data_IF_019722006202
#
_entry.id   IF_019722006202
#
_cell.length_a   1.000
_cell.length_b   1.000
_cell.length_c   1.000
_cell.angle_alpha   90.00
_cell.angle_beta   90.00
_cell.angle_gamma   90.00
#
_symmetry.space_group_name_H-M   'P 1'
#
loop_
_entity.id
_entity.type
_entity.pdbx_description
1 polymer ?
#
# COMPACT_ATOMS: atom_id res chain seq x y z
N UNK A 1 -3.64 8.73 -21.21
CA UNK A 1 -4.41 9.29 -19.81
C UNK A 1 -3.21 9.95 -19.28
N UNK A 2 -3.23 10.80 -18.18
CA UNK A 2 -2.24 11.77 -17.66
C UNK A 2 -1.92 10.98 -16.70
N UNK A 3 -0.92 10.87 -16.22
CA UNK A 3 -0.39 10.13 -15.01
C UNK A 3 -0.83 10.72 -13.68
N UNK A 4 -0.75 10.00 -12.78
CA UNK A 4 -1.08 10.50 -11.36
C UNK A 4 -2.66 10.55 -10.85
N UNK A 5 -3.08 11.13 -9.94
CA UNK A 5 -4.10 10.76 -9.20
C UNK A 5 -4.75 12.29 -8.68
N UNK A 6 -5.98 12.58 -9.20
CA UNK A 6 -6.47 13.77 -8.17
C UNK A 6 -7.53 13.72 -7.28
N UNK A 7 -7.30 14.47 -5.80
CA UNK A 7 -7.83 14.18 -4.77
C UNK A 7 -7.40 13.50 -3.47
N UNK A 8 -7.46 13.43 -2.63
CA UNK A 8 -6.99 12.35 -1.30
C UNK A 8 -7.49 11.08 -1.24
N UNK A 9 -6.77 10.43 -0.97
CA UNK A 9 -6.84 8.76 -0.76
C UNK A 9 -5.95 8.14 0.16
N UNK A 10 -7.46 7.54 1.22
CA UNK A 10 -7.12 7.00 2.22
C UNK A 10 -7.66 5.35 1.88
N UNK A 11 -7.04 4.50 2.08
CA UNK A 11 -6.86 3.30 2.13
C UNK A 11 -6.39 2.48 3.25
N UNK A 12 -7.27 1.64 3.71
CA UNK A 12 -7.52 0.53 4.12
C UNK A 12 -6.66 -0.70 3.61
N UNK A 13 -5.91 -1.21 4.23
CA UNK A 13 -5.24 -2.45 2.92
C UNK A 13 -5.22 -3.51 4.14
N UNK A 14 -5.51 -4.56 3.33
CA UNK A 14 -5.33 -6.12 3.58
C UNK A 14 -5.56 -6.86 2.94
N UNK A 15 -4.32 -6.71 1.54
CA UNK A 15 -4.45 -7.47 0.06
C UNK A 15 -3.33 -8.67 0.88
N UNK A 16 -2.77 -8.52 1.83
CA UNK A 16 -1.92 -9.72 2.59
C UNK A 16 -2.39 -10.89 2.28
N UNK A 17 -1.85 -11.87 2.26
CA UNK A 17 -2.16 -13.93 1.54
C UNK A 17 -1.47 -14.42 2.51
N UNK A 18 -0.27 -14.56 1.51
CA UNK A 18 0.56 -15.88 2.65
C UNK A 18 1.16 -15.69 3.75
N UNK A 19 1.19 -14.51 4.39
CA UNK A 19 2.03 -13.88 5.61
C UNK A 19 0.58 -13.25 6.87
N UNK A 20 -0.60 -13.29 6.05
CA UNK A 20 -1.50 -13.26 6.94
C UNK A 20 -2.22 -14.55 6.73
N UNK A 21 -2.47 -15.32 6.35
CA UNK A 21 -2.64 -16.78 6.14
C UNK A 21 -1.63 -17.63 7.08
N UNK A 22 -0.57 -17.54 7.22
CA UNK A 22 0.62 -18.42 8.05
C UNK A 22 -0.10 -17.53 9.72
N UNK A 23 0.26 -16.07 9.66
CA UNK A 23 0.78 -15.27 10.88
C UNK A 23 -0.42 -15.63 12.16
N UNK A 24 -1.40 -15.08 11.18
CA UNK A 24 -2.71 -14.83 11.53
C UNK A 24 -3.74 -16.29 11.93
N UNK A 25 -3.69 -17.49 10.95
CA UNK A 25 -4.52 -18.95 11.30
C UNK A 25 -3.66 -19.85 11.47
N UNK A 26 -2.33 -19.71 11.44
CA UNK A 26 -1.08 -20.84 11.53
C UNK A 26 -1.42 -22.01 10.16
N UNK A 27 -1.87 -21.52 8.98
CA UNK A 27 -2.14 -21.99 7.89
C UNK A 27 -0.88 -22.19 6.73
N UNK A 28 -0.22 -23.44 6.96
CA UNK A 28 1.07 -23.84 5.93
C UNK A 28 0.28 -24.06 4.41
N UNK A 29 0.92 -23.91 3.96
CA UNK A 29 0.64 -24.28 2.67
C UNK A 29 -0.71 -23.79 1.79
N UNK A 30 -1.20 -24.70 0.85
CA UNK A 30 -2.63 -24.03 0.03
C UNK A 30 -3.87 -24.19 1.10
N UNK A 31 -4.59 -23.36 1.72
CA UNK A 31 -5.76 -23.57 2.40
C UNK A 31 -6.76 -24.49 1.97
N UNK A 32 -7.00 -25.06 2.60
CA UNK A 32 -8.48 -26.12 2.55
C UNK A 32 -9.57 -24.78 2.49
N UNK A 33 -10.92 -25.62 1.28
CA UNK A 33 -12.20 -24.63 1.45
C UNK A 33 -12.26 -24.04 2.52
N UNK A 34 -12.42 -24.48 3.88
CA UNK A 34 -12.70 -24.34 5.35
C UNK A 34 -12.19 -23.40 5.02
N UNK A 35 -11.28 -23.33 5.76
CA UNK A 35 -9.63 -22.30 5.79
C UNK A 35 -9.68 -21.38 4.83
N UNK A 36 -10.10 -21.35 3.55
CA UNK A 36 -10.18 -20.18 2.84
C UNK A 36 -11.19 -20.03 2.85
N UNK A 37 -12.53 -20.09 3.44
CA UNK A 37 -14.04 -19.74 3.62
C UNK A 37 -13.50 -18.66 5.29
N UNK A 38 -12.91 -19.29 6.42
CA UNK A 38 -12.31 -18.46 7.51
C UNK A 38 -11.73 -17.39 7.22
N UNK A 39 -10.70 -17.45 6.43
CA UNK A 39 -9.71 -16.16 5.69
C UNK A 39 -10.84 -14.84 5.10
N UNK A 40 -11.84 -15.69 4.57
CA UNK A 40 -12.43 -14.98 3.52
C UNK A 40 -13.69 -13.72 4.71
N UNK A 41 -13.67 -14.87 5.84
CA UNK A 41 -14.77 -14.02 6.42
C UNK A 41 -14.30 -12.96 7.43
N UNK A 42 -12.68 -13.69 7.36
CA UNK A 42 -11.99 -12.55 8.74
C UNK A 42 -11.43 -11.32 7.73
N UNK A 43 -11.18 -10.72 6.27
CA UNK A 43 -11.39 -9.85 5.35
C UNK A 43 -12.89 -9.56 5.34
N UNK A 44 -13.78 -9.75 5.79
CA UNK A 44 -15.02 -9.30 5.62
C UNK A 44 -15.42 -8.45 6.86
N UNK A 45 -14.87 -8.72 7.45
CA UNK A 45 -14.89 -7.91 9.27
C UNK A 45 -14.36 -6.82 8.57
N UNK A 46 -12.82 -6.69 7.89
CA UNK A 46 -12.37 -5.81 8.29
C UNK A 46 -12.93 -4.84 6.94
N UNK A 47 -13.69 -5.39 6.19
CA UNK A 47 -14.33 -4.63 5.09
C UNK A 47 -15.53 -3.71 5.46
N UNK A 48 -16.28 -4.32 6.72
CA UNK A 48 -17.04 -3.85 7.52
C UNK A 48 -16.95 -2.39 8.50
N UNK A 49 -15.46 -2.51 8.96
CA UNK A 49 -14.49 -1.32 9.58
C UNK A 49 -14.76 -0.52 8.39
N UNK A 50 -14.50 -0.36 7.30
CA UNK A 50 -14.42 0.52 6.30
C UNK A 50 -15.85 1.45 5.94
N UNK A 51 -17.10 -0.02 6.13
CA UNK A 51 -18.27 0.63 5.77
C UNK A 51 -18.78 1.55 6.93
N UNK A 52 -18.52 1.08 8.53
CA UNK A 52 -18.72 2.15 9.51
C UNK A 52 -18.40 3.35 9.13
N UNK A 53 -16.86 3.52 8.88
CA UNK A 53 -16.29 4.36 8.97
C UNK A 53 -16.94 5.60 8.12
N UNK A 54 -17.23 4.75 6.47
CA UNK A 54 -17.76 5.47 5.72
C UNK A 54 -19.62 6.22 6.32
N UNK A 55 -20.16 5.42 7.28
CA UNK A 55 -21.38 5.54 7.76
C UNK A 55 -21.12 6.95 8.97
N UNK A 56 -19.71 6.58 9.43
CA UNK A 56 -19.66 7.74 10.63
C UNK A 56 -19.03 8.72 9.91
N UNK A 57 -18.91 9.48 8.47
CA UNK A 57 -18.58 10.40 8.20
C UNK A 57 -17.52 10.10 6.94
N UNK A 58 -16.68 9.71 6.87
CA UNK A 58 -15.51 9.72 5.92
C UNK A 58 -16.32 9.90 4.71
N UNK A 59 -15.80 10.41 3.53
CA UNK A 59 -16.51 10.19 2.19
C UNK A 59 -15.69 8.93 1.37
N UNK A 60 -16.82 8.80 1.18
CA UNK A 60 -16.45 7.14 -0.12
C UNK A 60 -15.68 7.55 -1.15
N UNK A 61 -15.45 8.83 -1.86
CA UNK A 61 -14.71 8.95 -2.24
C UNK A 61 -13.07 8.82 -2.53
N UNK A 62 -12.73 9.12 -1.15
CA UNK A 62 -11.48 9.39 -0.23
C UNK A 62 -11.05 7.97 0.16
N UNK A 63 -11.95 7.43 0.59
CA UNK A 63 -12.45 6.17 1.52
C UNK A 63 -11.47 4.90 0.38
N UNK A 64 -10.45 4.31 0.44
CA UNK A 64 -10.29 3.03 -0.45
C UNK A 64 -9.76 1.89 0.16
N UNK A 65 -10.38 0.74 -0.60
CA UNK A 65 -9.96 -0.62 -0.16
C UNK A 65 -8.88 -1.15 -0.80
N UNK A 66 -7.50 -2.14 -0.73
CA UNK A 66 -6.57 -2.49 -0.82
C UNK A 66 -7.06 -4.48 -0.74
N UNK A 67 -7.67 -4.77 -1.30
CA UNK A 67 -8.05 -6.11 -1.26
C UNK A 67 -7.51 -7.26 -2.19
N UNK A 68 -7.15 -8.70 -2.11
CA UNK A 68 -6.43 -9.51 -2.80
C UNK A 68 -7.99 -10.41 -3.18
N UNK A 69 -8.02 -11.64 -4.76
CA UNK A 69 -8.60 -11.95 -5.33
C UNK A 69 -8.86 -13.36 -4.68
N UNK A 70 -8.06 -13.82 -3.89
CA UNK A 70 -7.55 -15.00 -3.72
C UNK A 70 -8.74 -14.85 -2.55
N UNK A 71 -8.66 -14.39 -1.12
CA UNK A 71 -9.60 -14.33 0.01
C UNK A 71 -10.63 -13.10 -0.52
N UNK A 72 -10.60 -12.24 -1.17
CA UNK A 72 -11.87 -11.26 -1.25
C UNK A 72 -13.22 -10.96 -1.07
N UNK A 73 -13.77 -12.36 -1.85
CA UNK A 73 -14.72 -12.76 -1.48
C UNK A 73 -15.66 -11.78 -2.03
N UNK A 74 -16.76 -11.15 -1.86
CA UNK A 74 -17.75 -10.29 -2.55
C UNK A 74 -17.03 -8.93 -2.24
N UNK A 75 -16.18 -8.76 -1.44
CA UNK A 75 -15.87 -7.19 -1.47
C UNK A 75 -15.33 -6.00 -2.62
N UNK A 76 -14.83 -6.32 -4.01
CA UNK A 76 -14.51 -5.89 -4.86
C UNK A 76 -15.96 -5.20 -5.20
N UNK A 77 -17.26 -6.10 -5.72
CA UNK A 77 -18.52 -5.94 -5.93
C UNK A 77 -18.94 -4.68 -5.13
N UNK A 78 -19.11 -5.03 -3.73
CA UNK A 78 -19.05 -4.28 -2.38
C UNK A 78 -19.33 -2.92 -2.61
N UNK A 79 -17.38 -2.76 -2.50
CA UNK A 79 -16.44 -1.56 -2.87
C UNK A 79 -17.11 -0.67 -3.79
N UNK A 80 -17.20 -1.14 -5.16
CA UNK A 80 -18.14 -0.71 -6.44
C UNK A 80 -19.74 -0.06 -5.82
N UNK A 81 -20.36 -1.33 -5.37
CA UNK A 81 -21.50 -0.44 -4.81
C UNK A 81 -21.34 0.70 -4.16
N UNK A 82 -20.54 0.62 -2.86
CA UNK A 82 -20.48 1.93 -2.08
C UNK A 82 -19.70 2.76 -2.45
N UNK A 83 -19.34 2.81 -3.86
CA UNK A 83 -18.53 3.94 -4.23
C UNK A 83 -16.80 4.37 -3.69
N UNK A 84 -16.65 3.25 -3.12
CA UNK A 84 -15.53 3.15 -2.66
C UNK A 84 -14.00 2.61 -3.63
N UNK A 85 -12.99 3.62 -4.17
CA UNK A 85 -11.92 3.12 -4.44
C UNK A 85 -11.11 1.84 -4.38
N UNK A 86 -11.33 1.06 -4.95
CA UNK A 86 -10.92 -0.42 -5.33
C UNK A 86 -9.15 -0.36 -5.41
N UNK A 87 -8.35 -0.84 -5.12
CA UNK A 87 -6.81 -1.15 -5.58
C UNK A 87 -6.56 -3.06 -5.38
N UNK A 88 -6.40 -3.55 -5.89
CA UNK A 88 -5.69 -5.10 -5.84
C UNK A 88 -4.72 -5.24 -6.91
N UNK A 89 -3.54 -6.08 -5.82
CA UNK A 89 -2.44 -6.27 -6.09
C UNK A 89 -2.35 -7.60 -7.77
N UNK A 90 -0.92 -6.82 -8.05
CA UNK A 90 -0.82 -7.98 -9.64
C UNK A 90 0.29 -9.07 -8.83
N UNK A 91 1.18 -8.63 -8.42
CA UNK A 91 1.93 -9.57 -7.41
C UNK A 91 1.53 -10.80 -6.94
N UNK A 92 2.89 -11.85 -7.13
CA UNK A 92 2.35 -12.64 -6.10
C UNK A 92 3.22 -12.62 -4.68
N UNK A 93 2.54 -13.34 -3.84
CA UNK A 93 2.65 -13.47 -2.64
C UNK A 93 3.39 -13.71 -1.93
N UNK A 94 4.41 -13.55 -1.16
CA UNK A 94 5.51 -14.32 -0.20
C UNK A 94 7.18 -14.44 -1.07
N UNK A 95 7.32 -13.38 -2.04
CA UNK A 95 8.19 -13.98 -3.10
C UNK A 95 9.29 -12.57 -2.78
N UNK A 96 10.65 -12.76 -2.81
CA UNK A 96 11.37 -11.14 -2.88
C UNK A 96 11.23 -11.11 -4.08
N UNK A 97 11.61 -11.13 -5.31
CA UNK A 97 11.26 -11.14 -6.40
C UNK A 97 10.32 -10.50 -7.40
N UNK A 98 10.32 -9.19 -7.85
CA UNK A 98 8.43 -9.53 -8.52
C UNK A 98 8.31 -10.45 -9.33
N UNK A 99 7.44 -11.33 -9.18
CA UNK A 99 6.40 -11.69 -10.44
C UNK A 99 4.92 -11.84 -10.46
N UNK A 100 4.31 -12.15 -10.99
CA UNK A 100 2.95 -11.58 -11.67
C UNK A 100 2.13 -12.71 -10.81
N UNK A 101 1.43 -12.64 -10.57
CA UNK A 101 0.34 -13.76 -9.33
C UNK A 101 -0.35 -14.54 -10.36
N UNK A 102 -0.77 -14.13 -11.68
CA UNK A 102 -1.46 -14.81 -12.13
C UNK A 102 -0.57 -14.91 -14.02
N UNK A 103 1.06 -15.17 -13.69
CA UNK A 103 1.89 -15.44 -15.01
C UNK A 103 1.52 -13.91 -15.95
N UNK A 104 1.11 -14.70 -16.93
CA UNK A 104 1.03 -14.00 -18.50
C UNK A 104 -0.72 -13.85 -18.75
N UNK A 105 -1.57 -14.40 -17.65
CA UNK A 105 -2.97 -14.15 -17.63
C UNK A 105 -3.28 -13.08 -16.83
N UNK A 106 -2.38 -12.10 -16.48
CA UNK A 106 -2.48 -10.71 -15.45
C UNK A 106 -3.65 -9.40 -16.26
N UNK A 107 -3.38 -9.93 -17.26
CA UNK A 107 -4.56 -8.52 -17.83
C UNK A 107 -6.03 -9.11 -17.74
N UNK A 108 -6.11 -10.34 -17.64
CA UNK A 108 -7.94 -10.78 -17.59
C UNK A 108 -8.08 -11.08 -16.06
N UNK A 109 -6.85 -10.65 -15.16
CA UNK A 109 -7.77 -10.78 -13.59
C UNK A 109 -7.95 -9.03 -13.69
N UNK A 110 -7.10 -8.03 -13.92
CA UNK A 110 -7.20 -6.42 -14.31
C UNK A 110 -7.94 -6.47 -14.35
N UNK A 111 -8.84 -6.50 -15.63
CA UNK A 111 -10.07 -6.75 -16.37
C UNK A 111 -11.32 -6.86 -15.74
N UNK A 112 -11.00 -7.75 -14.28
CA UNK A 112 -12.18 -8.55 -14.24
C UNK A 112 -12.88 -7.54 -13.02
N UNK A 113 -12.09 -6.84 -12.50
CA UNK A 113 -12.38 -5.50 -11.38
C UNK A 113 -12.34 -3.86 -11.94
N UNK A 114 -13.34 -3.67 -11.41
CA UNK A 114 -13.71 -1.98 -11.99
C UNK A 114 -12.58 -1.27 -10.63
N UNK A 115 -11.17 -1.31 -10.97
CA UNK A 115 -10.09 -0.93 -10.32
C UNK A 115 -10.18 0.55 -10.33
N UNK A 116 -9.80 1.03 -9.12
CA UNK A 116 -9.10 2.74 -9.28
C UNK A 116 -7.68 2.70 -9.73
N UNK A 117 -6.89 1.47 -9.07
CA UNK A 117 -5.30 1.02 -9.22
C UNK A 117 -5.19 -0.20 -9.33
N UNK A 118 -3.80 -0.55 -10.26
CA UNK A 118 -3.48 -2.03 -9.89
C UNK A 118 -2.21 -1.97 -8.80
N UNK A 119 -2.05 -2.57 -7.90
CA UNK A 119 -1.06 -2.50 -7.29
C UNK A 119 -0.41 -3.57 -7.29
N UNK A 120 1.15 -3.50 -6.99
CA UNK A 120 2.41 -4.03 -6.77
C UNK A 120 3.31 -3.82 -5.80
N UNK A 121 3.60 -4.86 -4.74
CA UNK A 121 4.62 -4.91 -4.16
C UNK A 121 5.91 -5.33 -4.38
N UNK A 122 7.22 -4.34 -4.37
CA UNK A 122 8.58 -4.75 -4.71
C UNK A 122 9.71 -4.42 -3.90
N UNK A 123 10.14 -5.38 -3.63
CA UNK A 123 11.63 -5.24 -3.22
C UNK A 123 12.77 -5.21 -3.66
N UNK A 124 13.11 -3.50 -4.01
CA UNK A 124 14.21 -3.39 -4.32
C UNK A 124 15.14 -2.41 -3.49
N UNK A 125 16.13 -2.93 -4.00
CA UNK A 125 17.51 -1.67 -3.26
C UNK A 125 18.71 -1.73 -4.49
N UNK A 126 18.94 -0.30 -4.69
CA UNK A 126 19.20 -0.10 -5.86
C UNK A 126 20.84 -0.44 -5.98
N UNK A 127 21.51 -1.25 -4.58
CA UNK A 127 22.67 -1.77 -4.44
C UNK A 127 22.25 -2.95 -4.33
N UNK A 128 21.33 -3.53 -4.42
CA UNK A 128 21.22 -4.96 -3.97
C UNK A 128 21.62 -5.81 -5.64
N UNK A 129 21.17 -6.94 -5.43
CA UNK A 129 21.41 -7.82 -6.54
C UNK A 129 20.90 -7.23 -8.23
N UNK A 130 21.75 -6.76 -8.64
CA UNK A 130 21.69 -6.54 -10.23
C UNK A 130 20.82 -7.07 -11.15
N UNK A 131 21.31 -8.63 -10.87
CA UNK A 131 20.38 -9.32 -11.77
C UNK A 131 18.98 -9.55 -11.49
N UNK A 132 18.42 -9.33 -10.38
CA UNK A 132 17.05 -9.58 -10.12
C UNK A 132 16.53 -8.37 -10.25
N UNK A 133 17.71 -7.06 -9.30
CA UNK A 133 16.67 -5.64 -9.92
C UNK A 133 15.95 -6.07 -11.50
N UNK A 134 17.04 -5.82 -12.35
CA UNK A 134 16.88 -6.07 -13.95
C UNK A 134 15.43 -6.65 -14.44
N UNK A 135 15.67 -8.32 -13.84
CA UNK A 135 14.91 -8.72 -14.49
C UNK A 135 13.42 -8.00 -13.53
N UNK A 136 12.86 -7.53 -12.47
CA UNK A 136 12.04 -6.77 -12.00
C UNK A 136 11.43 -5.52 -12.79
N UNK A 137 12.47 -5.17 -13.26
CA UNK A 137 12.27 -3.27 -13.58
C UNK A 137 11.66 -3.85 -15.29
N UNK A 138 12.00 -4.98 -15.86
CA UNK A 138 11.15 -5.63 -17.36
C UNK A 138 10.00 -5.76 -17.44
N UNK A 139 9.59 -6.99 -16.18
CA UNK A 139 8.42 -7.28 -15.83
C UNK A 139 7.74 -5.72 -15.20
N UNK A 140 8.03 -5.08 -14.55
CA UNK A 140 7.45 -3.73 -13.79
C UNK A 140 6.87 -2.90 -15.22
N UNK A 141 8.05 -2.78 -15.86
CA UNK A 141 7.72 -1.81 -17.35
C UNK A 141 6.49 -2.43 -18.14
N UNK A 142 6.39 -3.89 -18.33
CA UNK A 142 5.72 -4.52 -19.22
C UNK A 142 4.50 -4.58 -18.75
N UNK A 143 4.09 -4.53 -17.02
CA UNK A 143 2.70 -4.41 -16.31
C UNK A 143 2.51 -2.55 -16.45
N UNK A 144 3.26 -1.57 -16.05
CA UNK A 144 3.27 0.15 -16.27
C UNK A 144 2.90 -0.16 -17.87
N UNK A 145 3.61 -0.28 -19.27
CA UNK A 145 2.98 -0.27 -20.18
C UNK A 145 1.32 -0.51 -20.79
N UNK A 146 1.20 -2.08 -20.35
CA UNK A 146 -0.13 -2.36 -20.24
C UNK A 146 -0.75 -1.60 -19.66
N UNK A 147 -1.39 -1.39 -18.34
CA UNK A 147 -1.67 -0.14 -17.61
C UNK A 147 -2.15 0.49 -18.54
N UNK A 148 -1.30 1.79 -19.03
CA UNK A 148 -1.84 2.62 -19.26
C UNK A 148 -2.08 2.73 -21.36
N UNK A 149 -1.64 1.72 -21.57
CA UNK A 149 -2.57 1.57 -22.53
C UNK A 149 -3.81 1.69 -22.62
N UNK A 150 -3.81 1.09 -21.56
CA UNK A 150 -5.61 0.10 -21.44
C UNK A 150 -6.28 0.71 -20.35
N UNK A 151 -6.06 2.42 -20.41
CA UNK A 151 -6.60 3.49 -19.26
C UNK A 151 -6.40 3.09 -18.06
N UNK A 152 -5.70 2.44 -17.50
CA UNK A 152 -5.78 1.99 -15.83
C UNK A 152 -4.87 2.61 -15.28
N UNK A 153 -4.65 2.62 -13.93
CA UNK A 153 -3.43 3.48 -13.46
C UNK A 153 -2.79 2.56 -12.01
N UNK A 154 -1.38 2.64 -12.55
CA UNK A 154 -0.55 2.26 -11.53
C UNK A 154 -0.13 2.74 -10.17
N UNK A 155 -0.45 1.67 -9.13
CA UNK A 155 0.03 1.82 -7.50
C UNK A 155 1.24 1.27 -7.32
N UNK A 156 2.63 2.24 -6.96
CA UNK A 156 3.62 1.08 -6.77
C UNK A 156 3.84 1.13 -5.47
N UNK A 157 3.59 -0.05 -4.67
CA UNK A 157 4.32 -0.24 -2.99
C UNK A 157 5.88 -0.52 -3.05
N UNK A 158 6.69 0.22 -2.93
CA UNK A 158 8.34 0.45 -2.62
C UNK A 158 8.15 0.02 -1.20
N UNK A 159 9.07 -1.29 -1.20
CA UNK A 159 9.85 -1.58 0.17
C UNK A 159 11.17 -1.56 -0.19
N UNK A 160 12.27 -1.09 0.20
CA UNK A 160 13.38 -0.97 0.28
C UNK A 160 14.23 -1.85 1.29
N UNK A 161 14.16 -2.99 1.59
CA UNK A 161 15.55 -3.74 2.30
C UNK A 161 16.69 -3.21 2.28
N UNK A 162 17.31 -3.16 3.72
CA UNK A 162 18.53 -3.05 4.06
C UNK A 162 19.44 -4.46 3.03
N UNK A 163 20.95 -4.04 2.76
CA UNK A 163 22.00 -4.40 1.94
C UNK A 163 22.48 -4.61 3.75
N UNK A 164 23.56 -6.04 3.64
CA UNK A 164 23.99 -6.17 4.73
C UNK A 164 25.14 -4.94 5.01
N UNK A 165 25.70 -4.48 4.14
CA UNK A 165 26.70 -3.35 4.59
C UNK A 165 26.09 -2.25 4.54
N UNK A 166 25.15 -1.72 4.32
CA UNK A 166 24.61 -0.59 4.48
C UNK A 166 23.75 -0.69 6.01
N UNK A 167 23.63 -2.02 6.06
CA UNK A 167 23.06 -2.16 8.33
C UNK A 167 24.73 -2.05 8.77
N UNK A 168 25.69 -2.71 8.45
CA UNK A 168 26.96 -2.53 8.99
C UNK A 168 27.56 -1.26 9.15
N UNK A 169 27.12 -0.23 8.09
CA UNK A 169 27.42 1.04 8.11
C UNK A 169 26.78 2.02 9.10
N UNK A 170 25.41 1.57 9.64
CA UNK A 170 24.96 2.16 10.89
C UNK A 170 24.90 1.12 11.80
N UNK A 171 25.81 0.63 12.16
CA UNK A 171 26.15 -0.21 13.80
C UNK A 171 24.87 -1.51 13.51
N UNK A 172 24.79 -2.08 12.43
CA UNK A 172 23.49 -2.91 12.80
C UNK A 172 22.07 -2.22 13.19
N UNK A 173 21.85 -1.38 13.16
CA UNK A 173 20.84 -0.19 14.01
C UNK A 173 19.65 -0.05 12.37
N UNK A 174 18.52 -0.83 12.75
CA UNK A 174 18.00 -0.54 11.69
C UNK A 174 16.79 0.73 11.75
N UNK A 175 16.73 1.26 13.11
CA UNK A 175 15.93 2.49 13.02
C UNK A 175 17.35 4.01 12.65
N UNK A 176 18.55 3.43 12.96
CA UNK A 176 19.30 4.34 11.81
C UNK A 176 19.28 3.90 10.66
N UNK A 177 19.23 2.57 10.08
CA UNK A 177 19.30 3.04 8.65
C UNK A 177 17.66 3.06 7.49
N UNK A 178 16.56 2.73 8.63
CA UNK A 178 15.45 3.69 8.45
C UNK A 178 15.50 5.34 8.01
N UNK A 179 16.59 6.23 9.26
CA UNK A 179 16.05 7.47 8.91
C UNK A 179 17.30 8.06 8.24
N UNK A 180 18.66 7.34 8.23
CA UNK A 180 19.35 7.87 7.77
C UNK A 180 20.31 7.36 5.94
N UNK A 181 19.38 6.18 5.92
CA UNK A 181 19.95 5.98 4.47
C UNK A 181 18.63 5.72 3.66
N UNK A 182 17.55 5.13 3.63
CA UNK A 182 16.33 4.56 3.28
C UNK A 182 15.88 5.91 2.43
N UNK A 183 15.83 6.68 2.95
CA UNK A 183 15.15 8.19 2.34
C UNK A 183 15.89 8.19 0.92
N UNK A 184 17.41 8.16 1.12
CA UNK A 184 17.68 8.49 -0.34
C UNK A 184 17.19 7.01 -1.47
N UNK A 185 17.96 5.91 -0.63
CA UNK A 185 17.54 4.98 -1.36
C UNK A 185 16.34 4.43 -2.08
N UNK A 186 15.22 5.31 -1.83
CA UNK A 186 13.96 5.28 -2.15
C UNK A 186 14.01 6.23 -3.08
N UNK A 187 14.46 7.06 -2.69
CA UNK A 187 14.62 8.20 -3.85
C UNK A 187 15.55 8.20 -5.26
N UNK A 188 16.42 7.25 -5.03
CA UNK A 188 17.32 6.74 -6.10
C UNK A 188 16.47 5.41 -7.14
N UNK A 189 15.61 4.43 -6.29
CA UNK A 189 14.60 3.70 -6.86
C UNK A 189 13.54 4.30 -7.77
N UNK A 190 13.06 5.04 -7.03
CA UNK A 190 11.87 6.30 -7.82
C UNK A 190 12.87 6.62 -9.24
N UNK A 191 14.10 7.40 -9.15
CA UNK A 191 15.02 7.76 -10.29
C UNK A 191 15.20 6.72 -10.98
N UNK A 192 15.47 5.48 -10.91
CA UNK A 192 15.73 4.25 -11.18
C UNK A 192 14.60 4.37 -12.71
N UNK A 193 13.45 4.05 -11.73
CA UNK A 193 12.26 3.39 -12.43
C UNK A 193 11.78 4.75 -14.15
N UNK A 194 11.74 5.92 -13.14
CA UNK A 194 11.71 6.81 -14.43
C UNK A 194 12.38 6.38 -15.20
N UNK A 195 13.53 6.99 -15.26
CA UNK A 195 14.84 6.38 -16.04
C UNK A 195 14.49 5.09 -17.24
N UNK A 196 14.09 3.94 -16.79
CA UNK A 196 13.86 3.04 -17.35
C UNK A 196 12.36 2.78 -17.98
N UNK A 197 11.58 4.43 -17.86
CA UNK A 197 10.19 4.39 -18.52
C UNK A 197 9.29 3.73 -17.71
N UNK A 198 9.25 3.39 -16.45
CA UNK A 198 8.08 2.46 -16.10
C UNK A 198 7.34 3.57 -15.52
N UNK A 199 6.30 4.64 -15.45
CA UNK A 199 5.84 5.21 -15.09
C UNK A 199 4.81 4.65 -13.62
N UNK A 200 4.12 5.77 -12.98
CA UNK A 200 3.74 5.08 -11.96
C UNK A 200 2.69 6.16 -11.76
N UNK A 201 1.10 6.05 -11.33
CA UNK A 201 0.81 7.19 -10.86
C UNK A 201 0.42 7.20 -9.43
N UNK A 202 0.73 6.40 -8.58
CA UNK A 202 0.98 6.65 -7.12
C UNK A 202 1.93 5.70 -6.59
N UNK A 203 2.55 6.26 -5.63
CA UNK A 203 3.82 5.77 -4.94
C UNK A 203 3.10 5.13 -3.66
N UNK A 204 3.40 4.42 -3.49
CA UNK A 204 3.05 3.59 -1.68
C UNK A 204 4.19 3.16 -1.35
N UNK A 205 4.91 4.51 -0.63
CA UNK A 205 6.42 4.53 0.23
C UNK A 205 6.10 4.50 1.53
N UNK A 206 7.02 3.47 2.03
CA UNK A 206 7.76 3.52 3.07
C UNK A 206 7.67 4.96 4.16
N UNK A 207 7.91 4.48 5.48
CA UNK A 207 7.21 6.55 5.57
C UNK A 207 8.49 6.59 6.33
N UNK A 208 8.95 8.13 6.29
CA UNK A 208 9.88 9.08 6.67
C UNK A 208 9.77 9.65 7.80
N UNK A 209 11.20 10.26 8.81
CA UNK A 209 10.94 10.64 9.99
C UNK A 209 10.66 12.64 10.00
N UNK A 210 11.36 12.91 8.55
CA UNK A 210 11.15 14.62 8.35
C UNK A 210 10.72 14.85 6.95
N UNK A 211 10.20 16.22 7.64
CA UNK A 211 9.36 16.85 5.80
C UNK A 211 10.46 17.13 5.24
N UNK A 212 11.64 17.29 5.74
CA UNK A 212 12.98 17.31 4.28
C UNK A 212 12.73 16.00 2.73
N UNK A 213 12.94 14.93 4.06
CA UNK A 213 12.83 13.60 2.86
C UNK A 213 11.54 13.23 2.42
N UNK A 214 10.51 13.95 2.95
CA UNK A 214 9.36 13.41 2.53
C UNK A 214 8.96 14.96 1.26
N UNK A 215 9.30 15.66 1.18
CA UNK A 215 9.67 16.45 0.39
C UNK A 215 10.34 16.11 -0.92
N UNK A 216 11.55 16.00 -0.24
CA UNK A 216 13.13 15.06 -1.28
C UNK A 216 12.03 14.14 -2.56
N UNK A 217 11.26 12.93 -1.63
CA UNK A 217 10.63 11.74 -2.63
C UNK A 217 9.73 12.39 -3.39
N UNK A 218 8.57 13.63 -3.09
CA UNK A 218 7.57 14.30 -3.43
C UNK A 218 8.02 14.73 -4.86
N UNK A 219 9.26 15.05 -4.55
CA UNK A 219 9.78 15.73 -6.02
C UNK A 219 10.55 15.40 -6.78
N UNK A 220 10.95 14.23 -6.61
CA UNK A 220 11.55 13.17 -7.10
C UNK A 220 10.28 12.16 -8.27
N UNK A 221 8.96 11.82 -7.48
CA UNK A 221 8.04 11.58 -8.28
C UNK A 221 7.54 11.89 -9.08
N UNK A 222 7.67 13.43 -8.99
CA UNK A 222 6.91 14.14 -9.45
C UNK A 222 7.88 15.31 -11.06
N UNK A 223 9.36 14.19 -10.64
CA UNK A 223 10.78 14.74 -11.91
C UNK A 223 10.24 14.41 -13.14
N UNK A 224 10.27 15.33 -14.26
CA UNK A 224 10.01 14.91 -15.72
C UNK A 224 8.55 15.41 -16.11
N UNK A 225 8.70 15.85 -17.54
CA UNK A 225 7.67 16.12 -18.30
C UNK A 225 6.69 14.93 -18.32
N UNK A 226 5.23 15.34 -17.91
CA UNK A 226 3.88 14.23 -17.98
C UNK A 226 3.84 14.00 -16.50
N UNK A 227 4.65 13.89 -15.21
CA UNK A 227 4.83 13.35 -14.03
C UNK A 227 4.15 14.52 -13.19
N UNK A 228 3.78 15.55 -13.72
CA UNK A 228 3.31 16.69 -12.36
C UNK A 228 2.32 16.16 -11.40
N UNK A 229 1.21 15.60 -11.85
CA UNK A 229 0.44 14.74 -11.08
C UNK A 229 0.58 13.11 -10.50
N UNK A 230 2.09 12.67 -10.58
CA UNK A 230 1.90 11.50 -9.86
C UNK A 230 2.10 12.22 -8.46
N UNK A 231 1.16 11.41 -7.27
CA UNK A 231 1.56 11.17 -6.01
C UNK A 231 2.10 10.50 -5.07
N UNK A 232 2.20 10.48 -3.90
CA UNK A 232 2.43 9.46 -3.03
C UNK A 232 1.41 9.13 -1.87
N UNK A 233 1.35 8.20 -1.20
CA UNK A 233 0.42 7.53 0.06
C UNK A 233 1.79 6.88 1.05
N UNK A 234 1.84 6.93 1.94
CA UNK A 234 1.86 6.21 3.04
C UNK A 234 2.28 4.83 3.65
N UNK A 235 2.64 3.96 3.40
CA UNK A 235 2.59 2.72 4.40
C UNK A 235 2.61 3.02 5.85
N UNK A 236 1.99 1.89 6.35
CA UNK A 236 2.30 1.50 7.71
C UNK A 236 3.48 0.57 8.11
N UNK A 237 3.70 0.04 7.37
CA UNK A 237 5.13 -1.18 7.50
C UNK A 237 4.42 -1.98 9.32
N UNK A 238 3.39 -1.97 9.50
CA UNK A 238 2.95 -2.79 10.86
C UNK A 238 4.08 -2.01 12.16
N UNK A 239 4.47 -0.97 11.74
CA UNK A 239 5.01 0.07 13.01
C UNK A 239 3.72 0.45 13.99
N UNK A 240 4.34 0.84 15.10
CA UNK A 240 3.42 1.51 15.85
C UNK A 240 2.54 2.53 15.91
N UNK A 241 1.45 2.87 16.77
CA UNK A 241 0.34 3.72 15.85
C UNK A 241 1.49 5.26 16.26
N UNK A 242 2.40 5.42 16.90
CA UNK A 242 2.83 6.15 17.17
C UNK A 242 4.19 6.91 16.66
N UNK A 243 4.76 6.14 15.70
CA UNK A 243 6.13 6.12 14.51
C UNK A 243 4.95 6.11 13.15
N UNK A 244 3.71 5.63 12.86
CA UNK A 244 2.90 6.18 11.99
C UNK A 244 2.15 7.22 12.26
N UNK A 245 2.24 7.77 13.12
CA UNK A 245 1.84 8.91 13.17
C UNK A 245 2.71 10.09 13.10
N UNK A 246 3.74 10.09 13.41
CA UNK A 246 5.19 10.35 13.39
C UNK A 246 5.07 10.95 11.44
N UNK A 247 5.01 10.00 11.11
CA UNK A 247 5.15 9.70 9.45
C UNK A 247 4.11 9.84 8.77
N UNK A 248 3.07 10.64 9.30
CA UNK A 248 1.79 11.24 8.61
C UNK A 248 1.61 12.32 8.89
N UNK A 249 2.36 12.90 10.01
CA UNK A 249 2.45 14.12 10.15
C UNK A 249 3.95 14.94 9.64
N UNK A 250 4.85 14.40 9.43
CA UNK A 250 6.27 14.96 8.22
C UNK A 250 5.34 14.66 6.84
N UNK A 251 4.60 14.06 6.25
CA UNK A 251 4.10 13.82 4.99
C UNK A 251 3.07 14.59 3.99
N UNK A 252 2.14 14.50 6.00
CA UNK A 252 0.87 15.13 4.68
C UNK A 252 1.26 16.81 4.74
N UNK A 253 2.18 17.26 5.26
CA UNK A 253 2.04 18.57 4.95
C UNK A 253 2.76 19.00 3.26
N UNK A 254 3.32 18.13 3.11
CA UNK A 254 3.85 18.17 1.90
C UNK A 254 3.18 17.59 0.60
N UNK A 255 2.69 18.82 -0.61
CA UNK A 255 2.54 18.67 -1.79
C UNK A 255 2.84 17.18 -2.47
N UNK A 256 2.23 16.75 -3.24
CA UNK A 256 2.05 15.30 -3.40
C UNK A 256 1.89 14.52 -2.97
N UNK A 257 2.12 14.25 -1.07
CA UNK A 257 1.23 13.62 -0.40
C UNK A 257 -0.12 13.52 -0.51
N UNK A 258 -1.00 12.54 -0.84
CA UNK A 258 -2.12 12.57 -1.04
C UNK A 258 -2.87 11.87 0.31
N UNK A 259 -2.52 11.06 1.50
CA UNK A 259 -2.99 10.09 1.89
C UNK A 259 -2.01 8.89 2.36
N UNK A 260 -2.83 7.71 2.62
CA UNK A 260 -2.01 6.48 3.32
C UNK A 260 -2.85 5.23 2.58
N UNK A 261 -1.99 4.23 2.62
CA UNK A 261 -2.73 2.84 2.71
C UNK A 261 -1.74 2.31 3.68
N UNK A 262 -2.62 2.21 4.90
CA UNK A 262 -2.04 1.56 6.10
C UNK A 262 -3.05 0.16 6.43
N UNK A 263 -2.37 -0.93 7.24
CA UNK A 263 -3.01 -2.37 7.25
C UNK A 263 -2.90 -2.91 8.35
N UNK A 264 -2.02 -3.34 8.74
CA UNK A 264 -2.09 -4.00 10.41
C UNK A 264 -2.30 -2.89 11.40
N UNK A 265 -1.38 -1.98 11.44
CA UNK A 265 -1.70 -1.02 12.32
C UNK A 265 -3.15 -0.75 12.80
N UNK A 266 -4.57 -1.06 12.07
CA UNK A 266 -5.82 -0.57 12.24
C UNK A 266 -6.43 -1.71 12.65
N UNK A 267 -6.22 -2.87 11.80
CA UNK A 267 -7.56 -4.39 11.86
C UNK A 267 -6.49 -5.72 12.55
N UNK A 268 -5.42 -5.47 12.11
CA UNK A 268 -4.47 -6.73 13.29
C UNK A 268 -5.08 -6.99 14.94
N UNK A 269 -4.81 -6.14 15.57
CA UNK A 269 -5.86 -6.29 17.07
C UNK A 269 -7.17 -6.58 17.04
N UNK A 270 -7.64 -5.97 16.32
CA UNK A 270 -9.33 -6.18 16.35
C UNK A 270 -9.70 -7.62 15.83
N UNK A 271 -9.07 -7.97 14.79
CA UNK A 271 -9.20 -8.98 13.90
C UNK A 271 -9.14 -10.39 14.94
N UNK A 272 -8.12 -10.50 15.84
CA UNK A 272 -7.45 -11.23 16.94
C UNK A 272 -7.74 -11.24 18.29
N UNK A 273 -9.11 -10.38 18.35
CA UNK A 273 -10.00 -10.42 19.38
C UNK A 273 -11.19 -10.90 18.83
N UNK A 274 -11.38 -10.71 17.76
CA UNK A 274 -12.58 -11.67 16.87
C UNK A 274 -12.55 -13.17 16.72
N UNK A 275 -11.34 -13.40 16.15
CA UNK A 275 -10.88 -14.84 16.22
C UNK A 275 -10.92 -15.72 16.91
N UNK A 276 -10.25 -14.73 18.30
CA UNK A 276 -10.25 -15.54 19.91
C UNK A 276 -11.76 -15.61 20.85
N UNK A 277 -12.58 -15.08 19.85
CA UNK A 277 -14.02 -15.18 20.40
C UNK A 277 -14.91 -13.75 21.00
N UNK A 278 -14.16 -13.08 20.81
CA UNK A 278 -14.76 -11.02 21.04
C UNK A 278 -16.19 -11.31 19.65
N UNK A 279 -16.79 -9.96 20.24
CA UNK A 279 -18.12 -9.48 19.22
C UNK A 279 -17.80 -8.71 18.24
N UNK A 280 -18.03 -9.62 17.19
CA UNK A 280 -18.12 -8.76 15.72
C UNK A 280 -18.63 -7.44 15.30
N UNK A 281 -19.80 -7.05 15.89
CA UNK A 281 -19.60 -5.39 15.74
C UNK A 281 -18.89 -4.59 16.70
N UNK A 282 -18.83 -5.17 17.69
CA UNK A 282 -17.54 -4.35 18.49
C UNK A 282 -16.22 -4.77 17.82
N UNK A 283 -15.41 -5.13 17.39
CA UNK A 283 -14.54 -5.22 16.27
C UNK A 283 -14.44 -4.64 15.43
N UNK A 284 -15.46 -5.12 14.40
CA UNK A 284 -15.40 -4.50 13.40
C UNK A 284 -15.77 -2.28 13.64
N UNK A 285 -16.62 -1.96 14.41
CA UNK A 285 -16.43 -1.02 14.96
C UNK A 285 -14.83 0.11 15.76
N UNK A 286 -13.55 -1.01 16.05
CA UNK A 286 -12.90 -0.90 16.55
C UNK A 286 -12.06 -0.76 15.06
N UNK A 287 -12.37 -1.60 14.01
CA UNK A 287 -11.31 -1.20 13.07
C UNK A 287 -11.74 0.19 12.20
N UNK A 288 -13.21 0.57 11.94
CA UNK A 288 -13.76 2.14 12.09
C UNK A 288 -12.70 3.06 12.35
N UNK A 289 -12.77 2.90 13.93
CA UNK A 289 -12.13 3.83 14.95
C UNK A 289 -10.62 4.25 14.60
N UNK A 290 -9.79 3.37 14.31
CA UNK A 290 -8.72 3.35 14.13
C UNK A 290 -8.37 3.10 12.82
N UNK A 291 -9.75 3.38 11.77
CA UNK A 291 -9.14 3.85 10.39
C UNK A 291 -8.81 5.42 10.54
N UNK A 292 -10.45 5.74 10.97
CA UNK A 292 -10.79 7.39 11.10
C UNK A 292 -9.52 8.38 12.20
N UNK A 293 -9.62 7.11 13.01
CA UNK A 293 -8.24 7.90 14.06
C UNK A 293 -6.93 8.25 12.43
N UNK A 294 -6.62 7.53 11.90
CA UNK A 294 -5.43 7.91 11.00
C UNK A 294 -5.83 8.97 9.96
N UNK A 295 -7.21 8.83 9.55
CA UNK A 295 -7.89 10.18 9.17
C UNK A 295 -7.42 11.35 9.08
N UNK A 296 -8.00 11.69 10.71
CA UNK A 296 -7.78 12.71 11.87
C UNK A 296 -6.25 13.14 11.43
N UNK A 297 -5.51 12.45 11.39
CA UNK A 297 -4.22 12.46 12.05
C UNK A 297 -3.51 13.14 10.47
N UNK A 298 -3.91 12.73 9.72
CA UNK A 298 -3.55 13.11 8.58
C UNK A 298 -4.11 14.75 8.38
N UNK A 299 -5.33 14.87 8.32
CA UNK A 299 -6.02 15.99 7.83
C UNK A 299 -5.36 16.89 8.75
N UNK A 300 -4.97 16.84 9.83
CA UNK A 300 -5.12 17.41 11.18
C UNK A 300 -3.68 18.63 10.32
N UNK A 301 -2.92 17.80 10.17
CA UNK A 301 -1.57 17.75 10.04
C UNK A 301 -1.53 18.30 8.28
N UNK A 302 -2.24 17.80 7.69
CA UNK A 302 -2.39 18.84 6.06
C UNK A 302 -2.58 20.47 5.99
N UNK A 303 -3.84 20.33 7.07
CA UNK A 303 -4.26 21.66 7.51
C UNK A 303 -3.62 22.57 8.17
N UNK A 304 -2.01 22.16 8.30
CA UNK A 304 -1.53 22.73 9.64
C UNK A 304 -0.55 24.00 8.20
N UNK A 305 -0.48 23.64 6.82
CA UNK A 305 0.07 24.84 6.37
C UNK A 305 -0.86 26.09 5.57
N UNK A 306 -2.31 25.89 6.37
CA UNK A 306 -3.01 26.64 5.08
C UNK A 306 -3.15 27.95 5.84
N UNK A 307 -2.78 27.87 7.38
CA UNK A 307 -2.66 28.91 8.35
C UNK A 307 -1.00 29.64 8.00
#
# INVERSE_FOLDING_TARGET
>A
MALGYDGKLYILAFDHRGSFQTKMFGIEGDPTPEETATITDAKQLIYEGVEKAVAAGLDPKTAGVLVDEQFGGTIPEESKKHGLSLTMPAEKSGVNEFQFEFGEDFPAHIEKYDLLATKVLVRYNPDGDAEMNERQTKRLKELADWLHANGKKFLFELLVPAEPAQLESVGGDTDRYDAELRPELMRRVIEHFQNEGVEVDVWKIEGVDTQADAQMLADQSRKGEGRENVKSVLLGRGASNEKVDQWLQAAAPVEGFIGFAIGRSIWWDPLKAYLDGADREEQSQKIADNYLRFVKVYDEASSSVSA
#
